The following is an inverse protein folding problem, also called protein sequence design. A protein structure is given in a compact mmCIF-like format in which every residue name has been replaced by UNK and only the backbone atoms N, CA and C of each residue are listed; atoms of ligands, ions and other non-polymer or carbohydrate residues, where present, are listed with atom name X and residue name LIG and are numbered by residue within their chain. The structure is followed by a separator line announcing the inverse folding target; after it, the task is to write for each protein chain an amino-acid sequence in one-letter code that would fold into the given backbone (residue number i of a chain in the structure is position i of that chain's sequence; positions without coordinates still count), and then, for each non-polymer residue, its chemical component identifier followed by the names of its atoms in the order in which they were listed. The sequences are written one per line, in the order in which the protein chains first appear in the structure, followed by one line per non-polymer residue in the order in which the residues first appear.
data_IF_933806487972
#
_entry.id   IF_933806487972
#
_cell.length_a   1.000
_cell.length_b   1.000
_cell.length_c   1.000
_cell.angle_alpha   90.00
_cell.angle_beta   90.00
_cell.angle_gamma   90.00
#
_symmetry.space_group_name_H-M   'P 1'
#
loop_
_entity.id
_entity.type
_entity.pdbx_description
1 polymer ?
#
# COMPACT_ATOMS: atom_id res chain seq x y z
N UNK A 1 6.71 32.95 -33.65
CA UNK A 1 8.01 32.23 -32.98
C UNK A 1 7.46 31.33 -31.91
N UNK A 2 8.08 30.21 -32.47
CA UNK A 2 7.88 29.23 -31.56
C UNK A 2 8.92 29.27 -29.89
N UNK A 3 8.48 29.59 -29.33
CA UNK A 3 9.41 29.91 -27.89
C UNK A 3 9.90 28.39 -27.49
N UNK A 4 11.23 28.77 -27.84
CA UNK A 4 11.93 27.34 -27.27
C UNK A 4 11.63 27.41 -26.00
N UNK A 5 10.79 26.34 -25.46
CA UNK A 5 10.54 26.36 -23.79
C UNK A 5 12.06 25.47 -23.56
N UNK A 6 12.37 26.10 -22.64
CA UNK A 6 13.46 25.43 -22.13
C UNK A 6 13.45 24.01 -21.69
N UNK A 7 13.84 22.92 -21.31
CA UNK A 7 14.22 21.98 -20.79
C UNK A 7 13.81 21.62 -19.65
N UNK A 8 12.87 21.30 -18.90
CA UNK A 8 12.74 20.89 -17.57
C UNK A 8 14.18 20.16 -16.51
N UNK A 9 14.02 20.92 -15.50
CA UNK A 9 15.11 20.17 -14.86
C UNK A 9 14.68 18.45 -14.26
N UNK A 10 13.66 18.56 -14.34
CA UNK A 10 12.89 17.08 -14.40
C UNK A 10 12.00 16.81 -15.10
N UNK A 11 12.35 15.28 -15.48
CA UNK A 11 11.45 14.54 -16.18
C UNK A 11 10.38 13.70 -15.23
N UNK A 12 9.10 13.67 -13.84
CA UNK A 12 8.93 13.14 -13.47
C UNK A 12 7.66 11.73 -13.85
N UNK A 13 8.15 10.42 -14.44
CA UNK A 13 7.23 9.56 -13.93
C UNK A 13 6.74 8.64 -13.82
N UNK A 14 5.26 9.16 -13.10
CA UNK A 14 4.62 8.60 -12.40
C UNK A 14 3.99 9.88 -11.57
N UNK A 15 2.79 10.19 -11.34
CA UNK A 15 2.18 10.86 -10.10
C UNK A 15 1.33 10.93 -9.37
N UNK A 16 2.12 9.40 -8.55
CA UNK A 16 1.80 9.20 -7.35
C UNK A 16 2.48 9.91 -6.28
N UNK A 17 2.46 8.91 -5.10
CA UNK A 17 3.34 10.01 -4.09
C UNK A 17 4.44 10.21 -4.09
N UNK A 18 5.39 9.29 -4.69
CA UNK A 18 6.82 9.42 -4.61
C UNK A 18 7.26 10.73 -5.48
N UNK A 19 6.40 10.55 -6.45
CA UNK A 19 6.69 11.51 -7.74
C UNK A 19 6.38 12.88 -7.22
N UNK A 20 5.13 12.87 -6.90
CA UNK A 20 4.66 14.64 -6.33
C UNK A 20 5.53 14.82 -5.29
N UNK A 21 6.26 13.92 -3.94
CA UNK A 21 6.85 14.90 -3.22
C UNK A 21 8.17 15.21 -4.00
N UNK A 22 8.73 14.28 -4.48
CA UNK A 22 10.22 14.43 -4.85
C UNK A 22 9.38 16.27 -6.40
N UNK A 23 8.77 16.22 -7.26
CA UNK A 23 8.46 17.36 -7.76
C UNK A 23 8.15 18.43 -6.94
N UNK A 24 7.57 18.60 -5.81
CA UNK A 24 7.13 19.27 -4.78
C UNK A 24 8.28 20.12 -3.97
N UNK A 25 9.54 19.30 -4.04
CA UNK A 25 10.45 19.34 -2.82
C UNK A 25 11.77 20.34 -4.00
N UNK A 26 11.39 19.85 -5.47
CA UNK A 26 12.63 20.00 -6.31
C UNK A 26 11.76 21.54 -6.73
N UNK A 27 10.71 22.02 -6.58
CA UNK A 27 9.85 23.38 -7.17
C UNK A 27 10.03 24.36 -6.06
N UNK A 28 10.24 23.62 -4.49
CA UNK A 28 11.04 24.43 -3.55
C UNK A 28 12.66 24.79 -3.28
N UNK A 29 13.17 24.27 -4.37
CA UNK A 29 14.89 24.56 -4.57
C UNK A 29 15.02 24.84 -6.01
N UNK A 30 13.45 25.96 -6.63
CA UNK A 30 14.04 26.61 -7.91
C UNK A 30 13.54 26.00 -9.20
N UNK A 31 13.66 24.50 -8.91
CA UNK A 31 13.39 23.56 -10.11
C UNK A 31 12.22 23.55 -10.90
N UNK A 32 12.82 22.98 -11.76
CA UNK A 32 11.04 23.06 -12.84
C UNK A 32 11.10 21.44 -13.45
N UNK A 33 9.91 20.78 -13.32
CA UNK A 33 9.81 19.75 -13.23
C UNK A 33 8.24 19.54 -14.51
N UNK A 34 8.16 18.55 -15.24
CA UNK A 34 7.10 18.18 -16.19
C UNK A 34 6.82 16.66 -15.55
N UNK A 35 5.52 16.45 -14.88
CA UNK A 35 5.02 14.93 -14.24
C UNK A 35 4.36 14.70 -15.54
N UNK A 36 4.95 13.37 -15.31
CA UNK A 36 3.33 12.41 -16.50
C UNK A 36 2.96 10.99 -15.50
N UNK A 37 1.91 11.12 -16.39
CA UNK A 37 1.44 9.39 -15.70
C UNK A 37 0.39 8.72 -17.09
N UNK A 38 0.57 7.24 -16.59
CA UNK A 38 -0.28 6.93 -17.93
C UNK A 38 -1.67 6.92 -17.25
N UNK A 39 -2.31 7.09 -16.07
CA UNK A 39 -3.59 7.36 -15.77
C UNK A 39 -4.02 8.18 -16.38
N UNK A 40 -5.65 8.71 -15.91
CA UNK A 40 -6.32 9.72 -16.57
C UNK A 40 -6.43 10.55 -15.29
N UNK A 41 -5.88 10.47 -13.88
CA UNK A 41 -5.45 11.14 -12.80
C UNK A 41 -4.29 11.00 -12.04
N UNK A 42 -4.20 11.89 -11.06
CA UNK A 42 -2.71 12.29 -10.02
C UNK A 42 -3.27 11.01 -9.19
N UNK A 43 -2.46 11.20 -8.28
CA UNK A 43 -2.12 10.31 -6.83
C UNK A 43 -1.93 8.85 -6.86
N UNK A 44 -1.58 8.14 -7.86
CA UNK A 44 -1.35 6.54 -8.25
C UNK A 44 -2.17 5.99 -7.24
N UNK A 45 -1.91 5.00 -6.94
CA UNK A 45 -2.45 4.61 -5.81
C UNK A 45 -3.36 4.58 -4.80
N UNK A 46 -3.06 6.01 -3.84
CA UNK A 46 -3.75 6.76 -3.52
C UNK A 46 -5.17 7.66 -3.77
N UNK A 47 -5.05 7.24 -5.28
CA UNK A 47 -5.71 7.93 -5.41
C UNK A 47 -7.72 7.80 -4.59
N UNK A 48 -8.42 8.99 -4.80
CA UNK A 48 -10.02 9.19 -3.93
C UNK A 48 -10.59 10.08 -4.42
N UNK A 49 -11.46 9.07 -5.16
CA UNK A 49 -12.81 10.00 -6.79
C UNK A 49 -13.43 10.16 -5.60
N UNK A 50 -14.52 11.55 -5.16
CA UNK A 50 -15.25 12.37 -4.65
C UNK A 50 -16.62 11.67 -5.68
N UNK A 51 -17.69 10.82 -4.88
CA UNK A 51 -18.84 10.25 -5.54
C UNK A 51 -19.69 10.45 -4.14
N UNK A 52 -20.57 11.30 -5.13
CA UNK A 52 -22.12 11.70 -3.65
C UNK A 52 -21.32 11.88 -2.55
N UNK A 53 -20.65 12.82 -2.53
CA UNK A 53 -19.74 13.14 -0.97
C UNK A 53 -18.92 11.99 -0.18
N UNK A 54 -18.88 11.20 -0.99
CA UNK A 54 -18.01 10.40 -0.34
C UNK A 54 -16.83 9.64 -1.23
N UNK A 55 -15.75 9.83 -0.45
CA UNK A 55 -14.60 9.86 -0.88
C UNK A 55 -13.76 8.07 -1.06
N UNK A 56 -14.20 7.98 -2.63
CA UNK A 56 -13.88 6.44 -2.55
C UNK A 56 -12.38 6.12 -2.97
N UNK A 57 -11.72 5.48 -1.93
CA UNK A 57 -10.61 4.63 -2.25
C UNK A 57 -10.30 3.76 -3.36
N UNK A 58 -10.46 3.90 -4.66
CA UNK A 58 -10.19 3.46 -5.78
C UNK A 58 -8.81 2.33 -6.02
N UNK A 59 -7.94 2.21 -5.41
CA UNK A 59 -7.06 1.04 -5.68
C UNK A 59 -6.74 0.45 -3.99
N UNK A 60 -8.07 0.25 -3.16
CA UNK A 60 -8.01 -0.08 -2.00
C UNK A 60 -8.16 0.47 -0.58
N UNK A 61 -8.24 -0.04 0.80
CA UNK A 61 -8.34 0.97 1.75
C UNK A 61 -6.61 2.13 2.23
N UNK A 62 -6.96 2.95 2.09
CA UNK A 62 -5.57 3.49 2.68
C UNK A 62 -5.76 4.58 4.14
N UNK A 63 -4.92 4.35 5.00
CA UNK A 63 -5.00 4.56 5.83
C UNK A 63 -3.77 4.68 6.42
N UNK A 64 -3.44 6.32 6.60
CA UNK A 64 -1.92 6.73 6.98
C UNK A 64 -1.79 6.61 8.27
N UNK A 65 -0.47 6.34 8.24
CA UNK A 65 0.31 5.76 9.88
C UNK A 65 1.68 5.96 9.88
N UNK A 66 2.19 6.95 11.13
CA UNK A 66 3.89 6.97 11.39
C UNK A 66 4.08 6.80 12.76
N UNK A 67 5.12 6.48 12.73
CA UNK A 67 5.30 6.97 14.19
C UNK A 67 6.73 8.12 14.02
N UNK A 68 6.69 8.95 12.94
CA UNK A 68 7.97 9.90 12.73
C UNK A 68 7.30 10.92 12.50
N UNK A 69 7.66 12.30 13.60
CA UNK A 69 6.48 13.15 13.49
C UNK A 69 6.91 14.09 12.66
N UNK A 70 7.57 14.08 11.78
CA UNK A 70 8.12 15.10 10.98
C UNK A 70 7.68 14.24 9.39
N UNK A 71 7.05 13.41 9.22
CA UNK A 71 6.59 12.77 8.33
C UNK A 71 5.10 13.46 8.49
N UNK A 72 4.82 13.31 9.34
CA UNK A 72 3.15 13.30 10.03
C UNK A 72 2.61 15.11 9.85
N UNK A 73 3.81 15.62 10.44
CA UNK A 73 3.92 17.16 10.31
C UNK A 73 3.88 17.65 8.71
N UNK A 74 4.62 16.84 8.04
CA UNK A 74 4.58 17.23 6.41
C UNK A 74 3.51 16.81 5.29
N UNK A 75 2.97 15.74 5.79
CA UNK A 75 1.76 15.85 5.11
C UNK A 75 0.24 16.70 6.01
N UNK A 76 0.46 16.70 7.22
CA UNK A 76 -0.59 17.62 7.29
C UNK A 76 -0.60 19.54 7.06
N UNK A 77 0.77 19.23 6.82
CA UNK A 77 0.97 21.55 5.98
C UNK A 77 0.02 21.38 4.23
N UNK A 78 -0.14 19.66 3.97
CA UNK A 78 -1.01 20.17 2.86
C UNK A 78 -2.22 20.09 3.26
N UNK A 79 -2.94 19.10 4.12
CA UNK A 79 -4.21 18.58 4.14
C UNK A 79 -4.21 18.25 5.84
N UNK A 80 -5.59 19.07 6.40
CA UNK A 80 -5.37 18.67 8.13
C UNK A 80 -6.29 16.87 7.71
N UNK A 81 -5.76 16.01 8.85
CA UNK A 81 -6.01 14.52 8.99
C UNK A 81 -7.16 14.28 9.92
N UNK A 82 -8.18 14.17 10.13
CA UNK A 82 -8.66 13.13 10.95
C UNK A 82 -8.51 12.11 11.93
N UNK A 83 -9.26 12.36 12.59
CA UNK A 83 -9.42 10.79 14.17
C UNK A 83 -9.77 9.50 13.66
N UNK A 84 -9.62 9.24 12.66
CA UNK A 84 -9.64 8.04 12.02
C UNK A 84 -8.62 7.01 12.79
N UNK A 85 -9.09 5.97 13.68
CA UNK A 85 -8.81 4.79 14.06
C UNK A 85 -8.99 3.48 13.21
N UNK A 86 -7.94 3.03 12.85
CA UNK A 86 -8.10 1.98 12.16
C UNK A 86 -8.26 0.55 12.65
N UNK A 87 -9.46 -0.04 13.21
CA UNK A 87 -9.80 -1.18 13.59
C UNK A 87 -10.94 -2.26 12.82
N UNK A 88 -10.01 -2.53 11.73
CA UNK A 88 -10.87 -3.82 10.59
C UNK A 88 -11.39 -5.04 11.61
N UNK A 89 -12.53 -5.25 11.58
CA UNK A 89 -13.05 -6.81 11.79
C UNK A 89 -12.62 -7.88 10.64
N UNK A 90 -12.55 -9.33 11.23
CA UNK A 90 -11.92 -10.14 9.96
C UNK A 90 -14.22 -11.12 10.24
N UNK A 91 -14.64 -11.73 9.42
CA UNK A 91 -15.73 -12.35 8.80
C UNK A 91 -15.52 -13.42 8.30
N UNK A 92 -15.39 -14.92 9.55
CA UNK A 92 -15.30 -16.01 8.79
C UNK A 92 -16.63 -17.12 9.27
N UNK A 93 -17.04 -17.35 8.05
CA UNK A 93 -18.32 -17.48 7.73
C UNK A 93 -19.13 -17.22 8.61
N UNK A 94 -20.00 -15.74 8.65
CA UNK A 94 -20.87 -15.08 9.20
C UNK A 94 -20.29 -14.65 10.78
N UNK A 95 -19.15 -15.37 11.49
CA UNK A 95 -18.57 -15.18 12.72
C UNK A 95 -17.68 -13.53 12.69
N UNK A 96 -17.93 -12.80 13.48
CA UNK A 96 -17.23 -11.36 13.72
C UNK A 96 -16.11 -11.52 14.45
N UNK A 97 -14.77 -11.19 13.93
CA UNK A 97 -13.75 -11.07 14.89
C UNK A 97 -12.95 -9.99 14.81
N UNK A 98 -12.16 -9.44 16.17
CA UNK A 98 -11.72 -8.41 16.05
C UNK A 98 -10.30 -8.17 15.34
N UNK A 99 -9.91 -7.83 14.75
CA UNK A 99 -8.19 -6.92 14.52
C UNK A 99 -7.65 -5.75 15.39
N UNK A 100 -6.27 -6.27 15.86
CA UNK A 100 -5.43 -7.12 14.93
C UNK A 100 -5.92 -8.39 16.16
N UNK A 101 -5.26 -9.31 16.22
CA UNK A 101 -5.72 -10.24 17.30
C UNK A 101 -5.05 -9.93 18.80
N UNK A 102 -6.29 -9.53 19.33
CA UNK A 102 -6.15 -9.35 20.79
C UNK A 102 -7.13 -9.85 21.88
N UNK A 103 -7.51 -9.18 22.74
CA UNK A 103 -7.75 -10.46 23.94
C UNK A 103 -9.14 -10.35 23.42
N UNK A 104 -10.00 -8.93 23.10
CA UNK A 104 -11.35 -9.44 21.98
C UNK A 104 -11.51 -10.42 21.25
N UNK A 105 -10.61 -10.69 20.40
CA UNK A 105 -10.70 -11.92 19.29
C UNK A 105 -10.28 -13.23 20.45
N UNK A 106 -9.43 -13.25 20.98
CA UNK A 106 -9.05 -14.71 22.33
C UNK A 106 -10.55 -15.03 23.13
N UNK A 107 -10.78 -14.03 23.41
CA UNK A 107 -12.08 -14.51 24.26
C UNK A 107 -13.10 -14.28 23.53
N UNK A 108 -13.63 -14.12 22.61
CA UNK A 108 -14.83 -14.57 21.02
C UNK A 108 -14.56 -16.18 21.52
N UNK A 109 -13.16 -16.44 20.66
CA UNK A 109 -13.07 -17.46 20.33
C UNK A 109 -12.61 -18.65 21.08
N UNK A 110 -12.10 -18.25 22.72
CA UNK A 110 -11.69 -19.24 23.36
C UNK A 110 -12.58 -18.72 25.00
N UNK A 111 -12.78 -17.98 25.13
CA UNK A 111 -14.39 -17.83 26.11
C UNK A 111 -12.65 -17.22 27.30
N UNK A 112 -11.75 -16.96 26.96
CA UNK A 112 -10.46 -16.44 28.09
C UNK A 112 -10.49 -15.18 28.35
N UNK A 113 -10.53 -14.70 28.94
CA UNK A 113 -10.57 -13.42 29.63
C UNK A 113 -9.17 -12.78 30.22
N UNK A 114 -8.34 -14.00 30.90
CA UNK A 114 -7.08 -13.16 30.93
C UNK A 114 -5.88 -13.26 29.89
N UNK A 115 -4.88 -12.28 29.95
CA UNK A 115 -3.49 -12.40 29.19
C UNK A 115 -2.87 -13.78 29.17
N UNK A 116 -2.99 -14.75 30.39
CA UNK A 116 -2.08 -15.60 31.13
C UNK A 116 -2.66 -16.87 29.99
N UNK A 117 -4.10 -16.73 30.54
CA UNK A 117 -5.06 -18.01 29.76
C UNK A 117 -5.14 -17.87 28.41
N UNK A 118 -4.80 -16.86 27.74
CA UNK A 118 -4.86 -16.79 26.48
C UNK A 118 -3.39 -17.32 25.64
N UNK A 119 -2.18 -16.43 26.33
CA UNK A 119 -0.50 -17.15 26.07
C UNK A 119 -0.87 -18.80 26.15
N UNK A 120 -1.21 -19.24 27.46
CA UNK A 120 -1.18 -20.85 27.52
C UNK A 120 -1.66 -21.60 26.91
N UNK A 121 -3.31 -21.03 26.26
CA UNK A 121 -3.63 -21.21 24.78
C UNK A 121 -3.21 -21.70 23.70
N UNK A 122 -2.43 -20.47 23.46
CA UNK A 122 -1.53 -20.27 21.89
C UNK A 122 -0.44 -21.52 22.53
N UNK A 123 0.31 -21.35 23.87
CA UNK A 123 1.39 -22.26 24.00
C UNK A 123 1.01 -23.81 23.58
N UNK A 124 -0.09 -24.27 24.45
CA UNK A 124 -0.48 -25.51 23.85
C UNK A 124 -0.97 -26.16 22.60
N UNK A 125 -1.49 -24.99 21.64
CA UNK A 125 -1.68 -25.21 20.45
C UNK A 125 -0.59 -25.63 19.69
N UNK A 126 0.15 -24.52 20.20
CA UNK A 126 2.04 -24.56 19.22
C UNK A 126 2.92 -26.33 19.33
N UNK A 127 2.71 -26.43 21.22
CA UNK A 127 3.18 -27.80 21.02
C UNK A 127 2.89 -28.82 20.80
N UNK A 128 0.78 -28.76 20.85
CA UNK A 128 0.59 -29.77 20.12
C UNK A 128 0.54 -29.91 18.43
N UNK A 129 1.21 -28.52 17.60
CA UNK A 129 1.33 -28.88 16.47
C UNK A 129 2.80 -29.18 16.22
N UNK A 130 3.95 -29.81 17.16
CA UNK A 130 4.83 -30.27 17.04
C UNK A 130 6.13 -28.57 16.59
N UNK A 131 5.64 -27.48 16.60
CA UNK A 131 6.37 -26.64 15.69
C UNK A 131 7.66 -26.31 16.89
N UNK A 132 8.78 -26.31 16.43
CA UNK A 132 10.22 -25.42 17.31
C UNK A 132 10.70 -24.84 16.94
N UNK A 133 10.98 -24.88 15.10
CA UNK A 133 11.59 -23.99 14.41
C UNK A 133 10.50 -23.77 13.21
N UNK A 134 9.79 -22.46 12.74
CA UNK A 134 9.21 -22.39 11.69
C UNK A 134 9.70 -22.51 10.50
N UNK A 135 9.06 -23.12 9.61
CA UNK A 135 9.73 -23.21 8.06
C UNK A 135 9.19 -22.27 6.35
N UNK A 136 7.66 -22.30 7.16
CA UNK A 136 7.10 -21.69 6.07
C UNK A 136 5.78 -20.83 6.85
N UNK A 137 4.94 -20.05 6.21
CA UNK A 137 3.67 -19.20 6.81
C UNK A 137 3.13 -19.68 7.61
N UNK A 138 2.37 -21.09 7.54
CA UNK A 138 1.42 -21.96 8.72
C UNK A 138 2.21 -22.11 9.88
N UNK A 139 3.53 -23.23 10.03
CA UNK A 139 4.25 -22.76 10.81
C UNK A 139 4.59 -21.59 11.80
N UNK A 140 4.92 -20.62 11.56
CA UNK A 140 5.03 -19.72 11.23
C UNK A 140 4.15 -18.61 12.14
N UNK A 141 2.48 -18.76 11.45
CA UNK A 141 1.54 -18.21 12.41
C UNK A 141 0.97 -19.07 13.25
N UNK A 142 1.13 -20.43 12.85
CA UNK A 142 0.36 -21.17 14.52
C UNK A 142 1.33 -21.10 15.39
N UNK A 143 2.69 -20.83 15.34
CA UNK A 143 3.59 -20.30 16.45
C UNK A 143 3.35 -19.11 17.39
N UNK A 144 2.58 -18.03 16.09
CA UNK A 144 2.42 -17.04 16.89
C UNK A 144 1.02 -16.63 17.90
N UNK A 145 -0.13 -17.14 16.72
CA UNK A 145 -0.92 -17.18 17.34
C UNK A 145 -2.28 -18.24 17.77
N UNK A 146 -1.72 -19.66 17.68
CA UNK A 146 -2.22 -21.25 17.84
C UNK A 146 -2.93 -21.63 16.61
N UNK A 147 -3.01 -22.60 16.29
CA UNK A 147 -3.91 -23.50 15.42
C UNK A 147 -5.25 -22.91 15.41
N UNK A 148 -5.75 -22.82 16.08
CA UNK A 148 -7.20 -22.24 15.70
C UNK A 148 -7.66 -20.78 15.23
N UNK A 149 -6.75 -19.72 15.59
CA UNK A 149 -6.85 -18.64 14.76
C UNK A 149 -6.02 -18.84 13.39
N UNK A 150 -5.41 -19.48 13.26
CA UNK A 150 -4.33 -19.83 12.17
C UNK A 150 -5.31 -20.16 11.12
N UNK A 151 -5.86 -21.55 11.24
CA UNK A 151 -7.10 -22.07 10.53
C UNK A 151 -8.40 -21.04 10.07
N UNK A 152 -8.90 -20.47 10.93
CA UNK A 152 -10.49 -19.64 11.17
C UNK A 152 -9.65 -18.16 10.61
N UNK A 153 -8.70 -17.54 10.76
CA UNK A 153 -8.94 -15.77 10.52
C UNK A 153 -6.90 -15.61 9.60
N UNK A 154 -6.53 -16.54 9.56
CA UNK A 154 -5.17 -16.06 8.78
C UNK A 154 -4.96 -17.80 7.10
N UNK A 155 -5.22 -18.51 7.39
CA UNK A 155 -5.16 -19.42 6.26
C UNK A 155 -5.92 -18.90 5.04
N UNK A 156 -7.42 -19.19 4.98
CA UNK A 156 -7.77 -18.95 3.75
C UNK A 156 -8.02 -17.18 3.27
N UNK A 157 -7.91 -16.21 4.01
CA UNK A 157 -7.53 -15.23 3.82
C UNK A 157 -5.98 -15.03 2.45
N UNK A 158 -5.14 -15.91 3.63
CA UNK A 158 -3.52 -15.45 2.89
C UNK A 158 -3.35 -16.59 1.86
N UNK A 159 -4.18 -17.31 1.73
CA UNK A 159 -4.14 -18.10 0.50
C UNK A 159 -4.23 -17.94 -0.70
N UNK A 160 -5.82 -17.13 -0.09
CA UNK A 160 -6.62 -16.36 -1.23
C UNK A 160 -5.45 -15.10 -1.90
N UNK A 161 -4.66 -13.74 -0.94
CA UNK A 161 -3.76 -13.25 -1.08
C UNK A 161 -2.92 -13.46 -1.99
N UNK A 162 -2.49 -14.84 -1.72
CA UNK A 162 -1.29 -14.75 -1.95
C UNK A 162 -1.28 -15.99 -3.56
N UNK A 163 -2.55 -16.60 -3.68
CA UNK A 163 -2.82 -17.68 -4.51
C UNK A 163 -2.25 -18.80 -4.41
N UNK A 164 -1.48 -19.47 -3.05
CA UNK A 164 -0.30 -20.60 -2.84
C UNK A 164 -1.04 -21.00 -1.75
N UNK A 165 -0.74 -22.53 -1.43
CA UNK A 165 -0.73 -22.66 -0.04
C UNK A 165 -0.39 -22.08 1.05
N UNK A 166 -0.36 -22.09 2.07
CA UNK A 166 0.76 -20.84 3.05
C UNK A 166 1.85 -22.02 3.92
N UNK A 167 1.72 -23.31 3.60
CA UNK A 167 2.90 -24.23 3.78
C UNK A 167 4.13 -23.93 2.45
N UNK A 168 3.93 -23.36 1.06
CA UNK A 168 4.52 -22.69 0.18
C UNK A 168 5.47 -21.18 0.60
N UNK A 169 4.91 -20.96 1.43
CA UNK A 169 5.17 -19.22 1.76
C UNK A 169 5.55 -19.13 2.60
N UNK A 170 6.50 -17.85 2.75
CA UNK A 170 8.01 -17.72 3.20
C UNK A 170 7.29 -17.23 4.96
N UNK A 171 7.75 -17.95 5.87
CA UNK A 171 7.46 -17.30 7.07
C UNK A 171 7.60 -15.54 7.23
N UNK A 172 8.53 -14.98 6.69
CA UNK A 172 8.22 -13.57 6.68
C UNK A 172 7.53 -12.76 6.56
N UNK A 173 6.99 -13.26 5.79
CA UNK A 173 5.14 -12.79 5.27
C UNK A 173 4.21 -12.20 6.37
N UNK A 174 4.12 -13.46 7.50
CA UNK A 174 3.45 -13.18 8.75
C UNK A 174 4.51 -12.75 10.04
N UNK A 175 5.58 -12.41 9.52
CA UNK A 175 6.19 -12.45 11.34
C UNK A 175 5.90 -10.79 12.21
N UNK A 176 5.68 -9.76 11.25
CA UNK A 176 5.01 -8.59 11.81
C UNK A 176 3.41 -8.81 12.10
N UNK A 177 2.46 -9.52 12.02
CA UNK A 177 1.41 -9.98 12.30
C UNK A 177 1.27 -9.21 13.93
N UNK A 178 0.04 -7.90 13.78
CA UNK A 178 0.27 -7.53 15.63
C UNK A 178 -0.34 -9.05 16.55
N UNK A 179 -0.08 -8.85 17.55
CA UNK A 179 -0.75 -9.74 18.21
C UNK A 179 -0.31 -8.93 19.99
N UNK A 180 -1.56 -8.96 20.41
CA UNK A 180 -1.57 -8.31 21.52
C UNK A 180 -2.34 -8.53 22.66
N UNK A 181 -1.96 -8.41 23.70
CA UNK A 181 -2.50 -9.07 24.98
C UNK A 181 -3.28 -8.55 25.84
N UNK A 182 -4.16 -7.24 25.35
CA UNK A 182 -4.67 -5.81 25.49
C UNK A 182 -6.28 -5.81 24.79
N UNK A 183 -7.36 -5.47 25.59
CA UNK A 183 -8.23 -5.23 24.47
C UNK A 183 -8.47 -3.80 23.88
N UNK A 184 -7.27 -3.48 23.23
CA UNK A 184 -7.32 -2.76 21.94
C UNK A 184 -6.89 -3.49 20.54
N UNK A 185 -8.35 -2.50 20.16
CA UNK A 185 -8.29 -2.75 18.23
C UNK A 185 -8.02 -2.43 17.56
N UNK A 186 -7.11 -0.87 18.16
CA UNK A 186 -6.22 -0.20 16.83
C UNK A 186 -5.18 -0.83 16.30
N UNK A 187 -5.60 -0.99 15.14
CA UNK A 187 -4.48 -2.04 14.21
C UNK A 187 -3.47 -1.72 14.17
N UNK A 188 -2.82 -0.08 14.02
CA UNK A 188 -1.52 0.10 14.28
C UNK A 188 -0.92 0.62 15.59
N UNK A 189 0.49 0.10 15.80
CA UNK A 189 1.21 0.67 16.46
C UNK A 189 1.69 2.20 16.69
N UNK A 190 1.18 2.59 15.33
CA UNK A 190 2.27 4.03 15.28
C UNK A 190 1.19 4.81 16.23
N UNK A 191 2.36 6.11 16.65
CA UNK A 191 1.80 7.04 17.52
C UNK A 191 0.50 7.95 16.33
N UNK A 192 1.00 8.28 15.07
CA UNK A 192 0.36 9.17 14.31
C UNK A 192 -1.05 8.36 13.58
N UNK A 193 -2.17 8.62 13.04
CA UNK A 193 -2.67 7.84 12.04
C UNK A 193 -3.97 8.96 11.45
N UNK A 194 -4.34 8.55 10.82
CA UNK A 194 -5.72 9.63 9.91
C UNK A 194 -6.05 9.20 8.68
N UNK A 195 -6.97 9.88 7.97
CA UNK A 195 -7.57 9.64 6.75
C UNK A 195 -7.62 11.73 6.45
N UNK A 196 -6.91 11.80 5.41
CA UNK A 196 -7.13 13.26 5.16
C UNK A 196 -8.12 14.35 4.85
N UNK A 197 -8.95 14.99 5.15
CA UNK A 197 -10.34 15.47 5.27
C UNK A 197 -10.27 15.82 3.69
N UNK A 198 -11.40 14.86 3.20
CA UNK A 198 -11.54 14.95 1.87
C UNK A 198 -11.00 14.35 0.45
N UNK A 199 -10.25 13.66 1.43
CA UNK A 199 -9.45 12.12 0.55
C UNK A 199 -7.91 12.78 0.10
N UNK A 200 -7.40 11.40 -0.29
CA UNK A 200 -5.61 11.66 -0.25
C UNK A 200 -5.42 12.42 -1.91
N UNK A 201 -6.11 12.40 -2.44
CA UNK A 201 -6.19 13.44 -4.43
C UNK A 201 -5.76 14.73 -3.71
N UNK A 202 -6.29 15.28 -2.75
CA UNK A 202 -6.28 16.60 -2.38
C UNK A 202 -5.06 16.93 -1.73
N UNK A 203 -3.94 15.81 -1.45
CA UNK A 203 -2.70 16.01 -0.80
C UNK A 203 -1.74 16.57 -2.14
N UNK A 204 -2.29 15.93 -3.15
CA UNK A 204 -1.58 15.39 -4.46
C UNK A 204 -1.73 16.61 -5.09
N UNK A 205 -3.01 16.74 -5.02
CA UNK A 205 -3.36 18.37 -6.09
C UNK A 205 -2.15 19.37 -5.19
N UNK A 206 -2.44 19.56 -4.31
CA UNK A 206 -1.25 20.53 -3.53
C UNK A 206 0.07 20.25 -3.57
N UNK A 207 0.91 19.45 -3.42
CA UNK A 207 1.83 18.90 -4.04
C UNK A 207 2.83 19.15 -5.24
N UNK A 208 1.66 19.21 -6.26
CA UNK A 208 1.17 19.62 -7.63
C UNK A 208 1.49 20.82 -8.45
N UNK A 209 0.69 21.73 -7.36
CA UNK A 209 0.42 22.96 -7.73
C UNK A 209 1.05 24.06 -8.14
N UNK A 210 1.18 24.40 -9.59
CA UNK A 210 1.70 25.21 -10.54
C UNK A 210 3.24 24.15 -10.86
N UNK A 211 3.17 22.81 -11.04
CA UNK A 211 3.68 21.63 -11.36
C UNK A 211 2.88 21.80 -12.92
N UNK A 212 3.65 21.42 -13.51
CA UNK A 212 2.90 20.85 -15.14
C UNK A 212 3.05 19.51 -15.54
N UNK A 213 1.67 18.92 -15.35
CA UNK A 213 0.97 17.54 -15.14
C UNK A 213 0.48 17.00 -16.79
N UNK A 214 1.00 16.01 -17.11
CA UNK A 214 0.21 15.46 -18.52
C UNK A 214 0.11 13.88 -18.50
N UNK A 215 -1.81 14.04 -18.02
CA UNK A 215 -1.87 12.44 -17.75
C UNK A 215 -2.13 11.74 -19.29
N UNK A 216 -2.72 10.28 -18.56
CA UNK A 216 -2.69 9.34 -20.42
C UNK A 216 -1.47 9.55 -20.76
N UNK A 217 -0.61 9.32 -20.49
CA UNK A 217 0.86 9.31 -21.14
C UNK A 217 1.66 8.01 -20.61
N UNK A 218 1.88 7.59 -21.41
CA UNK A 218 2.07 6.03 -21.16
C UNK A 218 3.81 6.52 -21.96
N UNK A 219 4.69 6.73 -20.35
CA UNK A 219 5.87 7.06 -21.32
C UNK A 219 7.05 6.24 -22.10
N UNK A 220 6.55 4.70 -22.27
CA UNK A 220 7.24 4.08 -23.09
C UNK A 220 6.95 4.17 -24.38
N UNK A 221 5.73 4.58 -24.53
CA UNK A 221 4.96 4.90 -26.22
C UNK A 221 5.58 5.99 -26.66
N UNK A 222 6.39 6.89 -25.84
CA UNK A 222 6.84 8.36 -26.17
C UNK A 222 8.16 8.37 -25.79
N UNK A 223 9.37 7.72 -25.48
CA UNK A 223 9.99 7.54 -24.59
C UNK A 223 11.51 8.54 -24.96
N UNK A 224 11.66 8.32 -26.20
CA UNK A 224 12.97 9.82 -26.89
C UNK A 224 12.01 10.90 -26.76
N UNK A 225 10.50 11.13 -27.01
CA UNK A 225 10.40 12.71 -27.04
C UNK A 225 10.56 13.54 -25.68
N UNK A 226 10.17 12.31 -24.47
CA UNK A 226 10.03 12.75 -23.32
C UNK A 226 11.20 13.17 -22.48
N UNK A 227 12.11 11.95 -22.66
CA UNK A 227 13.65 11.83 -22.21
C UNK A 227 14.36 13.17 -22.94
N UNK A 228 14.02 13.84 -23.79
CA UNK A 228 14.33 15.37 -24.55
C UNK A 228 13.95 16.60 -23.98
N UNK A 229 13.01 16.38 -23.05
CA UNK A 229 12.23 16.88 -22.29
C UNK A 229 12.79 18.04 -21.07
N UNK A 230 13.58 16.96 -20.71
CA UNK A 230 14.23 17.44 -19.61
C UNK A 230 15.99 16.57 -19.27
N UNK A 231 16.74 17.14 -17.92
CA UNK A 231 17.93 16.92 -17.77
C UNK A 231 17.89 15.70 -16.94
N UNK A 232 16.70 15.02 -16.31
CA UNK A 232 17.13 14.22 -15.83
C UNK A 232 15.23 13.78 -15.65
N UNK A 233 15.39 12.45 -15.45
CA UNK A 233 14.35 11.98 -14.97
C UNK A 233 14.07 10.96 -13.59
N UNK A 234 12.98 11.45 -13.19
CA UNK A 234 12.76 10.50 -11.35
C UNK A 234 11.67 10.04 -12.48
N UNK A 235 12.41 8.39 -12.73
CA UNK A 235 11.38 7.22 -12.78
C UNK A 235 10.60 6.27 -11.49
N UNK A 236 9.46 5.93 -11.62
CA UNK A 236 8.66 5.45 -10.62
C UNK A 236 7.86 3.98 -11.02
N UNK A 237 8.02 3.63 -12.08
CA UNK A 237 7.36 2.99 -12.92
C UNK A 237 8.30 1.20 -12.33
N UNK A 238 7.68 0.01 -13.18
CA UNK A 238 8.68 -1.02 -13.04
C UNK A 238 10.16 -0.98 -13.97
N UNK A 239 10.97 -1.23 -12.75
CA UNK A 239 12.50 -1.16 -13.14
C UNK A 239 12.66 -2.24 -14.33
N UNK A 240 12.23 -3.36 -14.46
CA UNK A 240 12.47 -4.40 -15.20
C UNK A 240 11.63 -3.82 -16.71
N UNK A 241 10.51 -3.09 -16.64
CA UNK A 241 10.34 -2.83 -18.05
C UNK A 241 11.23 -1.57 -18.58
N UNK A 242 11.57 -0.69 -17.20
CA UNK A 242 12.58 0.28 -17.75
C UNK A 242 13.40 -0.24 -18.68
N UNK A 243 14.12 -1.21 -18.24
CA UNK A 243 15.43 -1.90 -19.27
C UNK A 243 14.77 -3.03 -20.28
N UNK A 244 13.40 -3.35 -20.24
CA UNK A 244 13.13 -3.75 -21.64
C UNK A 244 12.96 -5.34 -21.04
N UNK A 245 12.64 -5.71 -19.95
CA UNK A 245 12.71 -7.14 -19.44
C UNK A 245 14.00 -7.44 -19.60
N UNK A 246 15.01 -7.31 -19.92
CA UNK A 246 16.29 -8.19 -20.50
C UNK A 246 17.03 -9.17 -19.40
N UNK A 247 16.57 -9.01 -18.79
CA UNK A 247 16.93 -10.58 -17.75
C UNK A 247 15.54 -11.11 -17.28
N UNK A 248 14.76 -10.77 -17.49
CA UNK A 248 13.47 -11.52 -17.50
C UNK A 248 12.51 -10.35 -16.50
N UNK A 249 11.10 -11.01 -16.13
CA UNK A 249 10.03 -10.46 -15.53
C UNK A 249 10.24 -10.26 -14.01
N UNK A 250 10.00 -9.35 -13.37
CA UNK A 250 9.62 -9.29 -11.78
C UNK A 250 8.37 -9.79 -11.46
N UNK A 251 8.23 -10.84 -10.58
CA UNK A 251 6.45 -11.03 -9.93
C UNK A 251 6.16 -10.24 -9.52
N UNK A 252 4.86 -9.82 -9.52
CA UNK A 252 3.86 -8.84 -8.96
C UNK A 252 2.36 -9.68 -8.29
N UNK A 253 1.93 -9.31 -7.34
CA UNK A 253 0.25 -9.60 -7.07
C UNK A 253 -0.68 -8.43 -7.84
N UNK A 254 -1.52 -8.62 -8.19
CA UNK A 254 -2.40 -7.86 -8.96
C UNK A 254 -3.78 -7.62 -7.87
N UNK A 255 -4.42 -6.89 -8.15
CA UNK A 255 -5.58 -6.81 -6.90
C UNK A 255 -6.91 -6.08 -8.29
N UNK A 256 -8.27 -6.67 -8.46
CA UNK A 256 -9.47 -6.18 -8.94
C UNK A 256 -10.67 -5.47 -8.07
N UNK A 257 -10.89 -4.45 -7.99
CA UNK A 257 -11.62 -3.50 -7.39
C UNK A 257 -13.30 -3.63 -8.06
N UNK A 258 -13.97 -3.72 -7.07
CA UNK A 258 -15.53 -4.39 -7.58
C UNK A 258 -16.44 -2.88 -6.34
N UNK A 259 -16.95 -1.70 -7.28
CA UNK A 259 -16.98 -0.83 -6.38
C UNK A 259 -18.57 -1.04 -7.16
N UNK A 260 -19.87 -0.18 -5.76
CA UNK A 260 -20.96 -0.68 -5.68
C UNK A 260 -21.71 0.38 -5.07
N UNK A 261 -22.31 1.33 -5.60
CA UNK A 261 -23.50 1.92 -4.30
C UNK A 261 -24.68 1.66 -3.76
N UNK A 262 -24.65 1.31 -2.84
CA UNK A 262 -26.24 1.34 -2.35
C UNK A 262 -26.84 2.03 -1.35
N UNK A 263 -28.23 2.09 -1.91
CA UNK A 263 -29.19 3.15 -1.42
C UNK A 263 -29.37 2.68 0.19
N UNK A 264 -28.34 2.59 1.01
CA UNK A 264 -28.67 2.02 2.36
C UNK A 264 -27.90 3.12 3.58
N UNK A 265 -28.03 3.57 4.33
CA UNK A 265 -27.45 4.44 5.38
C UNK A 265 -26.06 3.78 5.84
N UNK A 266 -25.89 2.50 5.90
CA UNK A 266 -24.87 1.54 6.28
C UNK A 266 -24.63 0.00 6.00
N UNK A 267 -23.93 -0.59 5.41
CA UNK A 267 -24.07 -1.71 4.99
C UNK A 267 -23.40 -2.66 6.00
N UNK A 268 -22.30 -2.29 6.32
CA UNK A 268 -21.36 -3.24 7.36
C UNK A 268 -20.54 -2.78 8.89
N UNK A 269 -21.22 -1.34 8.74
CA UNK A 269 -20.77 -0.79 10.37
C UNK A 269 -19.78 -0.65 10.60
N UNK A 270 -18.85 -0.88 9.55
CA UNK A 270 -16.81 -0.84 9.62
C UNK A 270 -16.34 -0.04 8.22
N UNK A 271 -15.56 0.41 8.44
CA UNK A 271 -14.67 0.83 7.18
C UNK A 271 -14.38 -0.21 6.46
N UNK A 272 -14.00 -1.41 7.22
CA UNK A 272 -13.49 -2.42 6.71
C UNK A 272 -13.53 -4.11 7.15
N UNK A 273 -13.85 -4.94 6.37
CA UNK A 273 -14.71 -5.88 6.86
C UNK A 273 -13.66 -6.99 5.79
N UNK A 274 -12.26 -7.68 6.55
CA UNK A 274 -11.87 -9.02 5.90
C UNK A 274 -12.70 -10.40 6.16
N UNK A 275 -13.09 -11.14 5.01
CA UNK A 275 -13.48 -12.03 4.55
C UNK A 275 -11.88 -13.42 4.91
N UNK A 276 -12.02 -13.85 5.59
CA UNK A 276 -11.13 -14.92 5.99
C UNK A 276 -11.08 -16.43 5.57
N UNK A 277 -12.50 -16.71 5.60
CA UNK A 277 -13.01 -17.50 4.80
C UNK A 277 -12.23 -18.27 3.67
N UNK A 278 -12.31 -19.15 3.11
CA UNK A 278 -11.93 -19.93 1.70
C UNK A 278 -13.21 -19.63 0.61
N UNK A 279 -14.09 -20.04 0.78
CA UNK A 279 -15.58 -19.92 -0.33
C UNK A 279 -15.60 -18.53 -0.52
N UNK A 280 -15.63 -17.46 0.18
CA UNK A 280 -15.59 -15.99 -0.27
C UNK A 280 -14.38 -15.39 -1.01
N UNK A 281 -14.64 -15.19 -2.34
CA UNK A 281 -14.13 -15.23 -3.47
C UNK A 281 -13.02 -13.62 -2.93
N UNK A 282 -13.75 -12.72 -2.60
CA UNK A 282 -13.25 -11.58 -2.26
C UNK A 282 -12.19 -11.55 -0.79
N UNK A 283 -11.24 -10.69 -0.88
CA UNK A 283 -10.24 -10.59 0.79
C UNK A 283 -11.07 -9.89 2.11
N UNK A 284 -11.61 -8.88 1.56
CA UNK A 284 -12.30 -7.57 2.10
C UNK A 284 -13.52 -7.11 1.21
N UNK A 285 -14.05 -6.24 2.51
CA UNK A 285 -15.11 -4.99 1.82
C UNK A 285 -14.89 -4.15 2.47
N UNK A 286 -14.53 -3.04 1.76
CA UNK A 286 -14.34 -1.66 2.38
C UNK A 286 -15.51 -0.88 1.77
N UNK A 287 -16.27 -0.07 2.95
CA UNK A 287 -17.26 1.10 2.91
C UNK A 287 -16.94 2.19 3.48
N UNK A 288 -16.81 3.22 2.66
CA UNK A 288 -15.58 4.25 1.89
C UNK A 288 -16.31 5.33 3.16
N UNK A 289 -17.04 5.50 3.42
CA UNK A 289 -17.87 6.48 4.40
C UNK A 289 -17.39 6.74 5.69
N UNK A 290 -17.05 5.58 6.06
CA UNK A 290 -16.71 5.45 7.72
C UNK A 290 -15.11 5.50 7.83
N UNK A 291 -14.32 6.12 6.54
CA UNK A 291 -13.30 6.28 6.53
C UNK A 291 -13.15 8.04 7.01
N UNK A 292 -14.27 8.93 6.83
CA UNK A 292 -14.49 9.78 7.29
C UNK A 292 -15.63 10.57 7.57
N UNK A 293 -16.38 9.57 8.58
CA UNK A 293 -17.44 9.80 9.71
C UNK A 293 -18.64 9.76 8.92
N UNK A 294 -19.07 9.75 7.48
CA UNK A 294 -20.22 10.17 6.48
C UNK A 294 -21.15 9.85 7.09
N UNK A 295 -22.44 10.75 6.70
CA UNK A 295 -23.30 10.12 7.43
C UNK A 295 -24.80 10.25 6.16
N UNK A 296 -24.31 10.29 5.34
CA UNK A 296 -24.80 10.37 3.70
C UNK A 296 -25.98 9.14 3.90
N UNK A 297 -27.08 9.41 3.08
CA UNK A 297 -28.29 8.21 3.15
C UNK A 297 -28.21 7.09 2.31
N UNK A 298 -27.12 6.85 1.36
CA UNK A 298 -26.68 6.33 0.71
C UNK A 298 -25.21 5.38 1.29
N UNK A 299 -24.18 4.68 0.50
CA UNK A 299 -22.93 4.42 1.04
C UNK A 299 -22.40 3.64 -0.40
N UNK A 300 -21.31 3.60 0.18
CA UNK A 300 -20.35 3.30 -1.46
C UNK A 300 -19.52 1.89 -0.70
N UNK A 301 -19.66 0.60 -1.25
CA UNK A 301 -18.92 -0.44 -0.84
C UNK A 301 -17.77 -1.06 -1.95
N UNK A 302 -16.78 -1.17 -1.49
CA UNK A 302 -16.05 -1.73 -2.89
C UNK A 302 -15.08 -2.92 -2.41
N UNK A 303 -15.62 -4.07 -2.82
CA UNK A 303 -14.87 -5.59 -2.85
C UNK A 303 -13.97 -5.45 -3.72
N UNK A 304 -12.73 -6.29 -2.65
CA UNK A 304 -11.24 -6.77 -2.93
C UNK A 304 -11.17 -7.79 -3.31
N UNK A 305 -11.07 -8.08 -5.05
CA UNK A 305 -10.11 -9.43 -5.18
C UNK A 305 -8.88 -9.57 -5.64
N UNK A 306 -7.94 -10.47 -5.25
CA UNK A 306 -6.62 -10.80 -5.29
C UNK A 306 -6.49 -11.38 -6.65
N UNK A 307 -5.48 -10.90 -7.31
CA UNK A 307 -5.39 -11.64 -9.03
C UNK A 307 -3.82 -11.67 -8.86
N UNK A 308 -3.62 -12.95 -9.71
CA UNK A 308 -2.20 -12.78 -10.48
C UNK A 308 -1.76 -11.64 -11.40
N UNK A 309 -0.89 -11.21 -11.26
CA UNK A 309 -0.50 -10.42 -12.06
C UNK A 309 0.11 -10.81 -13.71
N UNK A 310 -0.32 -10.04 -14.64
CA UNK A 310 0.08 -9.97 -16.12
C UNK A 310 0.31 -9.13 -16.75
N UNK A 311 1.56 -8.74 -17.67
CA UNK A 311 1.99 -8.05 -18.54
C UNK A 311 0.39 -7.07 -18.81
N UNK A 312 0.20 -5.70 -18.99
CA UNK A 312 -0.77 -4.78 -18.84
C UNK A 312 -1.91 -4.32 -17.79
N UNK A 313 -1.62 -5.43 -16.63
CA UNK A 313 -2.31 -5.02 -15.70
C UNK A 313 -1.21 -3.98 -14.49
N UNK A 314 -1.83 -3.52 -13.41
CA UNK A 314 -1.40 -2.71 -12.63
C UNK A 314 -0.76 -3.96 -11.59
N UNK A 315 0.35 -3.91 -11.15
CA UNK A 315 0.96 -4.05 -10.25
C UNK A 315 1.09 -3.71 -8.72
N UNK A 316 0.56 -4.46 -8.11
CA UNK A 316 0.06 -3.82 -6.52
C UNK A 316 1.03 -4.00 -5.94
N UNK A 317 1.70 -5.35 -5.43
CA UNK A 317 2.79 -5.86 -4.32
C UNK A 317 3.73 -6.54 -5.11
N UNK A 318 5.12 -6.60 -4.92
CA UNK A 318 6.29 -6.99 -5.47
C UNK A 318 5.99 -8.52 -4.65
N UNK A 319 6.69 -9.72 -5.43
CA UNK A 319 6.56 -11.19 -4.57
C UNK A 319 8.27 -11.35 -4.32
N UNK A 320 8.65 -10.82 -2.97
CA UNK A 320 9.74 -10.19 -2.38
C UNK A 320 10.00 -11.99 -2.13
N UNK A 321 10.28 -12.77 -2.66
CA UNK A 321 11.12 -14.11 -2.93
C UNK A 321 12.45 -14.41 -3.26
N UNK A 322 13.26 -15.61 -2.70
CA UNK A 322 14.95 -15.42 -3.35
C UNK A 322 15.07 -15.16 -4.77
N UNK A 323 13.95 -15.67 -6.12
CA UNK A 323 14.14 -15.58 -7.01
C UNK A 323 14.23 -14.32 -7.85
N UNK A 324 13.03 -13.50 -7.23
CA UNK A 324 12.69 -12.35 -7.46
C UNK A 324 13.79 -10.73 -6.99
N UNK A 325 14.55 -11.56 -5.43
CA UNK A 325 15.21 -10.66 -5.16
C UNK A 325 16.76 -10.42 -5.75
N UNK A 326 17.16 -12.20 -6.26
CA UNK A 326 17.79 -12.38 -6.84
C UNK A 326 18.30 -11.60 -8.47
N UNK A 327 16.43 -11.85 -9.00
CA UNK A 327 16.78 -10.79 -10.48
C UNK A 327 16.42 -9.12 -10.43
N UNK A 328 16.34 -8.91 -9.23
CA UNK A 328 15.85 -7.44 -8.82
C UNK A 328 16.90 -7.08 -8.57
N UNK A 329 18.31 -7.27 -7.82
CA UNK A 329 19.68 -6.86 -7.60
C UNK A 329 20.26 -6.71 -9.12
N UNK A 330 20.25 -7.23 -10.38
CA UNK A 330 20.45 -7.58 -11.41
C UNK A 330 20.18 -5.79 -12.04
N UNK A 331 18.75 -5.39 -11.97
CA UNK A 331 18.06 -4.44 -12.44
C UNK A 331 18.64 -3.52 -11.60
N UNK A 332 18.98 -3.26 -10.61
CA UNK A 332 19.56 -2.61 -9.60
C UNK A 332 20.67 -1.77 -9.93
N UNK A 333 21.67 -3.14 -10.48
CA UNK A 333 23.16 -3.00 -10.84
C UNK A 333 23.54 -2.03 -12.26
N UNK A 334 22.22 -1.85 -12.58
CA UNK A 334 22.21 -0.97 -14.03
C UNK A 334 21.28 0.17 -13.47
N UNK A 335 20.59 0.16 -12.53
CA UNK A 335 20.39 1.73 -12.15
C UNK A 335 21.22 2.48 -11.44
N UNK A 336 21.94 1.82 -10.59
CA UNK A 336 22.81 2.30 -10.11
C UNK A 336 24.35 2.95 -10.72
N UNK A 337 24.06 2.57 -12.07
CA UNK A 337 25.64 3.26 -12.50
C UNK A 337 24.86 4.44 -13.91
N UNK A 338 23.37 4.63 -13.34
CA UNK A 338 22.62 5.41 -14.56
C UNK A 338 22.95 6.86 -13.75
N UNK A 339 23.32 7.82 -14.60
CA UNK A 339 23.59 9.03 -13.98
C UNK A 339 22.68 10.14 -14.08
N UNK A 340 21.44 10.41 -15.02
CA UNK A 340 20.46 10.93 -15.30
C UNK A 340 19.14 10.04 -14.71
N UNK A 341 19.15 8.92 -14.26
CA UNK A 341 17.88 8.78 -13.82
C UNK A 341 18.12 8.26 -12.48
N UNK A 342 16.81 9.07 -11.50
CA UNK A 342 16.45 8.43 -10.35
C UNK A 342 15.49 7.41 -10.55
N UNK A 343 15.71 6.01 -9.63
CA UNK A 343 14.18 5.43 -9.46
C UNK A 343 13.93 5.50 -8.22
N UNK A 344 12.78 5.71 -8.16
CA UNK A 344 12.45 5.70 -6.66
C UNK A 344 10.84 4.96 -6.86
N UNK A 345 9.87 5.34 -5.33
CA UNK A 345 8.85 4.62 -5.68
C UNK A 345 8.73 2.84 -5.35
N UNK A 346 7.53 2.57 -5.06
CA UNK A 346 7.68 1.13 -5.04
C UNK A 346 7.58 0.02 -6.08
N UNK A 347 7.37 0.48 -7.50
CA UNK A 347 7.81 -0.32 -8.61
C UNK A 347 9.07 0.04 -9.16
N UNK A 348 9.65 0.84 -9.06
CA UNK A 348 11.04 1.08 -9.15
C UNK A 348 12.39 0.55 -8.17
N UNK A 349 11.52 0.12 -7.16
CA UNK A 349 12.89 -0.54 -6.01
C UNK A 349 12.58 -1.74 -5.41
N UNK A 350 11.31 -1.73 -6.20
CA UNK A 350 10.90 -3.27 -5.99
C UNK A 350 10.79 -3.76 -4.24
N UNK A 351 10.08 -2.81 -3.83
CA UNK A 351 9.79 -2.60 -2.51
C UNK A 351 8.30 -2.57 -2.09
N UNK A 352 8.08 -3.34 -0.83
CA UNK A 352 6.56 -2.67 -0.46
C UNK A 352 6.80 -2.16 0.34
N UNK A 353 6.54 -0.73 0.54
CA UNK A 353 6.13 0.50 1.15
C UNK A 353 5.20 1.02 1.62
N UNK A 354 5.39 1.20 2.91
CA UNK A 354 3.79 1.89 3.32
C UNK A 354 4.17 3.34 2.91
N UNK A 355 2.67 4.34 2.99
CA UNK A 355 2.52 5.26 2.79
C UNK A 355 3.87 6.53 3.22
N UNK A 356 3.69 6.57 4.01
CA UNK A 356 5.24 7.11 5.15
C UNK A 356 6.63 6.71 4.65
N UNK A 357 6.59 5.62 4.63
CA UNK A 357 7.63 5.16 3.88
C UNK A 357 8.01 5.59 2.61
N UNK A 358 7.28 5.49 1.53
CA UNK A 358 7.34 6.67 0.22
C UNK A 358 7.71 7.67 0.38
N UNK A 359 7.14 8.31 1.10
CA UNK A 359 7.38 9.85 1.34
C UNK A 359 8.92 10.11 2.17
N UNK A 360 8.79 8.94 2.75
CA UNK A 360 10.48 9.18 3.43
C UNK A 360 11.53 9.05 2.67
N UNK A 361 11.26 8.12 1.82
CA UNK A 361 11.94 7.61 0.72
C UNK A 361 12.46 8.50 -0.98
N UNK A 362 11.39 9.51 -0.59
CA UNK A 362 11.07 10.34 -1.68
C UNK A 362 12.06 11.74 -1.44
N UNK A 363 11.58 12.08 0.15
CA UNK A 363 12.41 13.49 0.80
C UNK A 363 13.85 12.79 0.89
N UNK A 364 14.56 11.83 1.45
CA UNK A 364 15.59 11.15 1.25
C UNK A 364 16.49 11.48 0.14
N UNK A 365 15.51 10.98 -1.22
CA UNK A 365 16.33 11.14 -2.51
C UNK A 365 16.53 12.59 -3.12
N UNK A 366 15.63 12.84 -2.70
CA UNK A 366 15.73 14.73 -3.03
C UNK A 366 16.67 15.39 -2.29
N UNK A 367 17.35 15.22 -1.10
CA UNK A 367 18.15 15.73 -0.01
C UNK A 367 19.88 15.13 -0.50
N UNK A 368 19.62 14.10 -1.78
CA UNK A 368 20.86 12.95 -2.25
C UNK A 368 21.43 14.26 -3.30
N UNK A 369 19.78 14.17 -4.14
CA UNK A 369 19.85 14.85 -5.21
C UNK A 369 20.78 16.05 -5.02
N UNK A 370 20.63 16.93 -4.37
CA UNK A 370 20.77 18.34 -4.30
C UNK A 370 22.13 18.40 -3.00
N UNK A 371 22.66 17.39 -2.50
CA UNK A 371 23.93 17.54 -2.16
C UNK A 371 24.97 17.49 -2.57
N UNK A 372 24.23 16.75 -3.93
CA UNK A 372 25.62 16.11 -5.28
C UNK A 372 25.71 17.34 -6.02
N UNK A 373 24.76 18.44 -5.60
CA UNK A 373 25.18 19.58 -6.50
C UNK A 373 25.38 20.87 -6.30
N UNK A 374 26.35 20.93 -4.94
CA UNK A 374 27.19 21.96 -4.33
C UNK A 374 28.46 22.04 -4.09
#
# INVERSE_FOLDING_TARGET
MVVNKEKYDYLIVGAGLFGSVFAHEAKKRGKTSLVIDKREHIGGNVYTENVDEINVHKYGAHIFHTNNKEIWDYVNSFVEFNRYTNSPVANYNGEIYNLPFNMNTFNKLWGVITPGEAKEKIALQKKNAGIENPKNLEEQAISLVGTDIYEKLIKGYTEKQWGRPATELPDFIIKRLPVRFTYDNNYFNDKYQGIPVGGYTKIIEKMLEGIEVELEVDFFEQREFYEEKAEKIVFTGMIDEFYNFQFGELEYRSLTFNSEKLNIPNYQGNAVVNYTDRETPYTRIIEHKHFEFGNQEATIITREYPSEWSKGQEPYYPINDDKNSLLYKKYKALADVEKNVVFGGRLATYKYYDMHQVIAAALTQVEKEFKNNV
#
